data_IF_559306436716
#
_entry.id   IF_559306436716
#
_cell.length_a   1.000
_cell.length_b   1.000
_cell.length_c   1.000
_cell.angle_alpha   90.00
_cell.angle_beta   90.00
_cell.angle_gamma   90.00
#
_symmetry.space_group_name_H-M   'P 1'
#
loop_
_entity.id
_entity.type
_entity.pdbx_description
1 polymer ?
#
# COMPACT_ATOMS: atom_id res chain seq x y z
N UNK A 1 0.10 -28.13 20.35
CA UNK A 1 0.15 -26.33 19.36
C UNK A 1 1.46 -26.07 20.38
N UNK A 2 2.18 -24.94 19.82
CA UNK A 2 3.36 -24.14 20.28
C UNK A 2 2.87 -23.07 20.16
N UNK A 3 3.12 -22.20 21.06
CA UNK A 3 2.17 -20.66 21.18
C UNK A 3 3.02 -19.90 20.17
N UNK A 4 2.29 -19.46 19.43
CA UNK A 4 2.73 -18.28 18.47
C UNK A 4 2.80 -16.30 18.96
N UNK A 5 3.47 -15.87 18.78
CA UNK A 5 3.64 -14.59 19.24
C UNK A 5 2.77 -13.69 18.29
N UNK A 6 2.64 -13.98 16.99
CA UNK A 6 2.46 -13.29 15.96
C UNK A 6 1.76 -14.19 14.67
N UNK A 7 0.05 -13.67 14.17
CA UNK A 7 -0.76 -14.23 13.38
C UNK A 7 0.19 -14.37 12.11
N UNK A 8 1.03 -14.38 11.40
CA UNK A 8 1.50 -14.32 10.22
C UNK A 8 2.52 -15.76 10.71
N UNK A 9 2.84 -16.12 11.99
CA UNK A 9 3.79 -17.04 12.25
C UNK A 9 2.50 -18.61 12.51
N UNK A 10 1.83 -18.31 13.06
CA UNK A 10 0.34 -19.09 13.21
C UNK A 10 0.04 -19.48 12.10
N UNK A 11 -0.44 -18.39 11.07
CA UNK A 11 -0.82 -18.74 9.71
C UNK A 11 0.11 -20.12 9.53
N UNK A 12 1.32 -19.66 9.54
CA UNK A 12 2.41 -20.35 8.51
C UNK A 12 2.54 -21.79 9.17
N UNK A 13 2.94 -21.87 10.69
CA UNK A 13 2.87 -22.87 11.66
C UNK A 13 1.70 -23.93 11.00
N UNK A 14 0.35 -23.65 11.39
CA UNK A 14 -0.77 -24.34 11.70
C UNK A 14 -1.69 -24.12 10.35
N UNK A 15 -2.37 -23.12 10.59
CA UNK A 15 -3.29 -23.37 9.07
C UNK A 15 -2.82 -23.72 7.82
N UNK A 16 -1.70 -23.28 6.99
CA UNK A 16 -1.42 -24.07 5.66
C UNK A 16 -0.80 -25.18 6.03
N UNK A 17 -0.40 -25.83 6.99
CA UNK A 17 0.02 -27.25 7.16
C UNK A 17 -1.12 -28.25 7.65
N UNK A 18 -1.86 -27.90 8.59
CA UNK A 18 -3.08 -28.52 9.18
C UNK A 18 -2.92 -29.88 8.48
N UNK A 19 -4.13 -28.88 6.84
CA UNK A 19 -4.79 -30.58 6.65
C UNK A 19 -3.52 -31.45 6.25
N UNK A 20 -2.51 -30.78 5.29
CA UNK A 20 -1.51 -31.73 4.98
C UNK A 20 -0.98 -32.64 6.22
N UNK A 21 -1.03 -32.38 7.36
CA UNK A 21 -0.95 -33.16 8.98
C UNK A 21 -1.78 -34.43 9.16
N UNK A 22 -2.69 -33.89 9.18
CA UNK A 22 -4.04 -35.23 8.87
C UNK A 22 -4.00 -35.90 7.98
N UNK A 23 -3.51 -35.51 6.77
CA UNK A 23 -3.67 -36.25 5.14
C UNK A 23 -2.41 -37.08 5.94
N UNK A 24 -1.77 -36.70 5.94
CA UNK A 24 -0.17 -37.50 6.68
C UNK A 24 -0.70 -38.27 7.60
N UNK A 25 -1.15 -38.08 8.76
CA UNK A 25 -1.70 -39.48 9.38
C UNK A 25 -3.12 -40.32 9.23
N UNK A 26 -3.17 -40.06 7.43
CA UNK A 26 -3.92 -40.72 7.21
C UNK A 26 -6.15 -40.43 7.32
N UNK A 27 -6.03 -39.07 7.92
CA UNK A 27 -7.48 -38.37 7.59
C UNK A 27 -7.69 -38.36 6.41
N UNK A 28 -9.56 -38.43 6.33
CA UNK A 28 -9.81 -38.04 5.23
C UNK A 28 -10.40 -36.48 5.43
N UNK A 29 -10.46 -35.65 4.49
CA UNK A 29 -10.76 -34.37 4.79
C UNK A 29 -11.90 -34.42 3.39
N UNK A 30 -12.89 -33.18 3.24
CA UNK A 30 -13.58 -32.29 2.48
C UNK A 30 -14.05 -31.12 3.08
N UNK A 31 -14.09 -30.29 1.95
CA UNK A 31 -14.79 -29.31 1.97
C UNK A 31 -16.13 -29.08 2.05
N UNK A 32 -16.66 -28.32 3.13
CA UNK A 32 -18.13 -28.04 2.83
C UNK A 32 -18.93 -27.26 1.94
N UNK A 33 -17.79 -26.64 1.03
CA UNK A 33 -18.11 -25.82 -0.41
C UNK A 33 -16.56 -25.66 -1.03
N UNK A 34 -17.08 -26.48 -2.64
CA UNK A 34 -15.56 -26.85 -3.37
C UNK A 34 -15.41 -25.25 -4.12
N UNK A 35 -15.14 -24.59 -3.92
CA UNK A 35 -14.62 -22.89 -4.43
C UNK A 35 -13.56 -22.86 -5.16
N UNK A 36 -12.87 -23.00 -5.87
CA UNK A 36 -11.10 -22.91 -6.30
C UNK A 36 -10.54 -21.34 -6.76
N UNK A 37 -11.59 -20.21 -6.36
CA UNK A 37 -10.96 -18.96 -6.50
C UNK A 37 -10.19 -18.44 -5.19
N UNK A 38 -9.23 -17.78 -5.56
CA UNK A 38 -8.49 -17.23 -4.95
C UNK A 38 -9.59 -16.63 -3.65
N UNK A 39 -8.88 -16.37 -2.43
CA UNK A 39 -9.69 -15.75 -1.31
C UNK A 39 -11.59 -15.67 -1.47
N UNK A 40 -11.81 -16.31 -1.94
CA UNK A 40 -13.38 -16.28 -2.25
C UNK A 40 -14.47 -16.42 -1.18
N UNK A 41 -13.50 -16.40 0.10
CA UNK A 41 -14.42 -16.12 1.24
C UNK A 41 -14.71 -14.72 1.82
N UNK A 42 -13.46 -13.93 1.06
CA UNK A 42 -13.29 -12.28 1.12
C UNK A 42 -13.76 -11.40 0.12
N UNK A 43 -14.07 -12.01 -1.06
CA UNK A 43 -13.93 -11.12 -2.39
C UNK A 43 -15.91 -11.84 -2.70
N UNK A 44 -15.93 -12.51 -2.68
CA UNK A 44 -17.37 -13.96 -2.95
C UNK A 44 -18.30 -14.27 -1.79
N UNK A 45 -18.62 -13.35 -0.69
CA UNK A 45 -18.85 -14.05 0.42
C UNK A 45 -20.79 -14.05 0.07
N UNK A 46 -20.88 -13.55 -0.86
CA UNK A 46 -22.57 -14.21 -1.32
C UNK A 46 -22.18 -15.40 -1.93
N UNK A 47 -21.34 -15.36 -2.99
CA UNK A 47 -21.66 -16.47 -3.77
C UNK A 47 -20.98 -17.99 -2.84
N UNK A 48 -19.88 -17.49 -1.53
CA UNK A 48 -19.71 -18.97 -0.70
C UNK A 48 -21.09 -19.32 -0.13
N UNK A 49 -21.88 -18.06 0.70
CA UNK A 49 -23.25 -18.52 0.77
C UNK A 49 -24.23 -19.45 0.40
N UNK A 50 -24.46 -18.47 -0.66
CA UNK A 50 -24.93 -19.11 -1.51
C UNK A 50 -24.63 -20.86 -2.28
N UNK A 51 -23.41 -20.96 -2.18
CA UNK A 51 -22.59 -22.36 -2.44
C UNK A 51 -22.93 -23.51 -1.13
N UNK A 52 -23.64 -23.07 -0.52
CA UNK A 52 -23.82 -23.83 1.30
C UNK A 52 -22.54 -23.34 2.09
N UNK A 53 -21.73 -22.39 2.44
CA UNK A 53 -20.97 -21.97 2.93
C UNK A 53 -22.20 -21.62 4.56
N UNK A 54 -21.45 -22.06 5.43
CA UNK A 54 -22.56 -21.71 6.77
C UNK A 54 -22.01 -20.56 7.34
N UNK A 55 -21.24 -20.02 6.79
CA UNK A 55 -20.43 -18.56 7.68
C UNK A 55 -20.53 -17.67 6.52
N UNK A 56 -19.89 -16.73 6.96
CA UNK A 56 -19.54 -15.21 6.60
C UNK A 56 -18.29 -14.77 7.81
N UNK A 57 -17.08 -14.57 6.37
CA UNK A 57 -16.12 -13.72 7.26
C UNK A 57 -16.31 -12.25 8.07
N UNK A 58 -16.48 -11.93 8.86
CA UNK A 58 -16.55 -10.82 9.60
C UNK A 58 -15.21 -9.75 8.45
N UNK A 59 -14.16 -9.69 8.26
CA UNK A 59 -13.74 -9.47 7.40
C UNK A 59 -13.89 -8.96 5.78
N UNK A 60 -14.79 -9.82 5.19
CA UNK A 60 -15.40 -9.68 4.08
C UNK A 60 -16.32 -8.51 4.24
N UNK A 61 -16.96 -8.22 5.27
CA UNK A 61 -18.13 -6.84 5.52
C UNK A 61 -17.14 -6.14 5.71
N UNK A 62 -16.51 -5.71 5.60
CA UNK A 62 -15.25 -4.46 5.04
C UNK A 62 -15.43 -3.55 4.14
N UNK A 63 -15.93 -5.00 3.42
CA UNK A 63 -16.04 -4.72 1.53
C UNK A 63 -16.91 -3.47 1.16
N UNK A 64 -17.85 -2.93 2.18
CA UNK A 64 -19.52 -3.20 1.84
C UNK A 64 -19.73 -1.87 1.04
N UNK A 65 -18.96 -1.47 0.30
CA UNK A 65 -19.40 -0.47 -1.08
C UNK A 65 -17.68 -0.61 -1.88
N UNK A 66 -18.08 -0.40 -3.18
CA UNK A 66 -16.45 -0.29 -4.36
C UNK A 66 -15.62 0.47 -3.96
N UNK A 67 -15.95 1.91 -3.21
CA UNK A 67 -14.72 2.11 -2.68
C UNK A 67 -13.73 1.45 -1.78
N UNK A 68 -14.36 0.46 -0.95
CA UNK A 68 -13.69 0.02 -0.33
C UNK A 68 -12.53 -1.07 -0.71
N UNK A 69 -13.31 -1.99 -1.67
CA UNK A 69 -12.84 -2.75 -2.83
C UNK A 69 -11.43 -2.14 -3.51
N UNK A 70 -11.88 -1.05 -4.34
CA UNK A 70 -10.55 -0.22 -5.09
C UNK A 70 -9.16 0.00 -4.35
N UNK A 71 -9.49 0.25 -2.61
CA UNK A 71 -8.54 0.81 -1.85
C UNK A 71 -8.25 -0.61 -1.68
N UNK A 72 -8.65 -1.72 -1.53
CA UNK A 72 -7.96 -3.06 -1.28
C UNK A 72 -7.70 -4.01 -2.89
N UNK A 73 -7.44 -2.97 -3.95
CA UNK A 73 -6.97 -3.71 -5.03
C UNK A 73 -7.39 -4.73 -6.07
N UNK A 74 -9.01 -4.23 -5.43
CA UNK A 74 -10.03 -5.29 -6.43
C UNK A 74 -11.01 -4.52 -7.18
N UNK A 75 -10.38 -4.56 -8.92
CA UNK A 75 -11.43 -4.10 -9.95
C UNK A 75 -12.88 -5.08 -9.89
N UNK A 76 -13.48 -4.78 -8.86
CA UNK A 76 -14.76 -5.44 -9.34
C UNK A 76 -16.19 -5.18 -7.88
N UNK A 77 -17.39 -5.01 -8.49
CA UNK A 77 -18.70 -4.84 -7.91
C UNK A 77 -18.21 -5.63 -6.30
N UNK A 78 -18.97 -4.86 -5.19
CA UNK A 78 -18.59 -5.50 -4.29
C UNK A 78 -20.17 -6.22 -4.18
N UNK A 79 -19.90 -7.63 -3.16
CA UNK A 79 -21.28 -8.84 -2.89
C UNK A 79 -21.88 -8.30 -1.72
N UNK A 80 -21.15 -7.44 -1.17
CA UNK A 80 -21.95 -7.42 0.67
C UNK A 80 -22.88 -6.69 0.43
N UNK A 81 -23.63 -5.72 -0.37
CA UNK A 81 -25.12 -4.95 -0.63
C UNK A 81 -26.19 -6.28 -0.69
N UNK A 82 -25.51 -6.93 -1.58
CA UNK A 82 -26.52 -8.00 -2.40
C UNK A 82 -26.48 -9.66 -1.22
N UNK A 83 -25.38 -9.74 -0.33
CA UNK A 83 -25.51 -10.56 0.44
C UNK A 83 -26.40 -10.21 1.43
N UNK A 84 -26.51 -8.58 1.78
CA UNK A 84 -27.15 -8.38 3.29
C UNK A 84 -29.03 -8.36 2.67
N UNK A 85 -29.57 -8.23 1.55
CA UNK A 85 -30.57 -8.78 0.81
C UNK A 85 -30.43 -10.06 0.71
N UNK A 86 -29.93 -10.74 0.44
CA UNK A 86 -30.17 -12.34 0.84
C UNK A 86 -30.13 -12.98 2.24
N UNK A 87 -29.28 -12.09 2.91
CA UNK A 87 -29.88 -12.74 3.90
C UNK A 87 -30.62 -12.74 4.94
N UNK A 88 -31.71 -10.83 4.38
CA UNK A 88 -32.88 -11.11 4.69
C UNK A 88 -34.19 -11.71 3.89
N UNK A 89 -33.32 -11.90 3.03
CA UNK A 89 -34.93 -12.42 2.35
C UNK A 89 -34.99 -13.95 2.35
N UNK A 90 -34.41 -14.62 2.09
CA UNK A 90 -33.88 -16.21 1.76
C UNK A 90 -33.32 -16.92 3.17
N UNK A 91 -33.40 -16.11 4.36
CA UNK A 91 -32.68 -16.91 5.73
C UNK A 91 -33.21 -16.31 7.12
N UNK A 92 -33.64 -17.33 8.05
CA UNK A 92 -33.56 -16.71 9.11
C UNK A 92 -32.95 -15.84 10.08
N UNK A 93 -31.52 -15.81 9.52
CA UNK A 93 -30.44 -15.27 10.25
C UNK A 93 -30.91 -14.11 10.16
N UNK A 94 -30.71 -13.31 11.61
CA UNK A 94 -31.00 -11.41 11.71
C UNK A 94 -30.31 -10.81 11.01
N UNK A 95 -30.12 -10.37 9.99
CA UNK A 95 -29.57 -9.46 9.39
C UNK A 95 -28.99 -8.29 9.95
N UNK A 96 -29.82 -7.70 10.95
CA UNK A 96 -29.11 -6.78 11.50
C UNK A 96 -28.11 -7.21 11.96
N UNK A 97 -27.81 -8.08 12.38
CA UNK A 97 -26.01 -8.25 13.07
C UNK A 97 -25.34 -8.12 12.17
N UNK A 98 -25.49 -8.32 10.99
CA UNK A 98 -24.29 -8.27 9.51
C UNK A 98 -24.68 -6.66 9.51
N UNK A 99 -25.86 -5.84 9.22
CA UNK A 99 -25.58 -4.19 9.38
C UNK A 99 -24.70 -3.73 10.51
N UNK A 100 -24.67 -4.45 11.69
CA UNK A 100 -24.32 -3.44 12.80
C UNK A 100 -23.06 -3.44 12.58
N UNK A 101 -22.38 -4.78 12.18
CA UNK A 101 -21.08 -4.56 11.59
C UNK A 101 -20.41 -3.81 10.76
N UNK A 102 -20.94 -3.60 9.79
CA UNK A 102 -21.24 -3.02 8.52
C UNK A 102 -21.29 -1.25 8.78
N UNK A 103 -21.92 -1.10 9.78
CA UNK A 103 -21.92 0.16 10.45
C UNK A 103 -20.90 0.27 11.15
N UNK A 104 -20.54 -0.12 11.84
CA UNK A 104 -19.60 -0.33 12.79
C UNK A 104 -17.98 0.15 11.89
N UNK A 105 -17.67 -0.76 10.44
CA UNK A 105 -16.59 -0.53 9.75
C UNK A 105 -16.83 0.95 8.92
N UNK A 106 -18.21 1.35 8.74
CA UNK A 106 -18.62 2.87 8.10
C UNK A 106 -18.69 4.05 9.16
N UNK A 107 -18.41 3.63 10.59
CA UNK A 107 -18.18 4.48 11.52
C UNK A 107 -16.54 4.65 12.48
N UNK A 108 -15.91 3.91 12.40
CA UNK A 108 -14.48 3.73 12.24
C UNK A 108 -13.91 5.30 12.16
N UNK A 109 -13.80 5.79 13.16
CA UNK A 109 -12.40 7.22 12.62
C UNK A 109 -11.62 7.31 11.40
N UNK A 110 -11.44 7.65 10.42
CA UNK A 110 -10.45 7.81 9.70
C UNK A 110 -9.38 8.80 10.15
N UNK A 111 -8.76 7.98 11.24
CA UNK A 111 -7.19 8.37 11.40
C UNK A 111 -7.23 8.60 10.16
N UNK A 112 -6.89 10.20 9.86
CA UNK A 112 -6.30 11.08 8.70
C UNK A 112 -4.76 11.46 9.22
N UNK A 113 -3.81 10.75 8.35
CA UNK A 113 -2.42 10.79 8.56
C UNK A 113 -1.45 10.98 7.34
N UNK A 114 -0.06 11.93 7.40
CA UNK A 114 0.34 11.28 6.47
C UNK A 114 0.90 10.41 6.31
N UNK A 115 1.07 10.05 4.73
CA UNK A 115 1.83 8.67 4.75
C UNK A 115 3.28 8.83 4.28
N UNK A 116 4.17 8.26 4.71
CA UNK A 116 5.56 8.28 3.93
C UNK A 116 6.03 6.85 3.30
N UNK A 117 6.21 6.90 2.59
CA UNK A 117 6.73 5.27 1.59
C UNK A 117 8.01 5.31 1.39
N UNK A 118 8.72 4.25 1.77
CA UNK A 118 10.04 4.75 1.65
C UNK A 118 10.52 3.31 0.53
N UNK A 119 11.15 3.89 -0.49
CA UNK A 119 11.22 3.16 -1.49
C UNK A 119 12.98 2.61 -1.41
N UNK A 120 14.10 3.39 -0.61
CA UNK A 120 14.79 3.27 -0.61
C UNK A 120 15.40 1.82 0.54
N UNK A 121 14.53 1.61 1.50
CA UNK A 121 13.89 0.34 2.29
C UNK A 121 15.49 0.51 3.61
N UNK A 122 15.88 1.60 3.87
CA UNK A 122 16.89 1.29 4.36
C UNK A 122 18.37 0.67 3.97
N UNK A 123 18.01 0.28 2.53
CA UNK A 123 19.64 0.19 1.94
C UNK A 123 20.56 1.13 1.81
N UNK A 124 19.96 2.21 2.05
CA UNK A 124 21.38 3.79 2.06
C UNK A 124 20.34 4.25 3.56
N UNK A 125 21.12 3.50 4.15
CA UNK A 125 20.49 4.35 5.98
C UNK A 125 20.12 5.65 5.85
N UNK A 126 21.51 6.33 5.64
CA UNK A 126 21.31 8.33 5.43
C UNK A 126 20.16 8.58 4.96
N UNK A 127 20.00 8.03 3.42
CA UNK A 127 18.71 8.75 2.53
C UNK A 127 17.36 8.33 3.79
N UNK A 128 17.07 7.09 3.89
CA UNK A 128 16.25 6.73 4.65
C UNK A 128 15.63 7.43 6.12
N UNK A 129 16.87 7.99 6.82
CA UNK A 129 16.84 8.46 8.34
C UNK A 129 16.79 9.70 7.72
N UNK A 130 17.22 11.01 6.70
CA UNK A 130 17.17 12.67 6.31
C UNK A 130 15.84 12.72 5.33
N UNK A 131 15.45 11.64 4.72
CA UNK A 131 14.56 12.03 4.26
C UNK A 131 12.77 11.50 4.50
N UNK A 132 12.78 10.47 5.17
CA UNK A 132 11.91 9.72 5.92
C UNK A 132 11.97 10.08 6.87
N UNK A 133 12.33 9.62 8.28
CA UNK A 133 12.26 9.68 9.45
C UNK A 133 12.50 11.11 9.93
N UNK A 134 13.66 11.70 9.53
CA UNK A 134 13.58 13.44 10.18
C UNK A 134 12.41 14.03 9.33
N UNK A 135 11.53 13.30 8.40
CA UNK A 135 10.14 13.79 8.01
C UNK A 135 9.31 13.86 8.71
N UNK A 136 8.94 12.59 9.07
CA UNK A 136 8.06 12.06 10.00
C UNK A 136 8.16 12.42 11.18
N UNK A 137 9.72 13.01 11.84
CA UNK A 137 9.86 13.43 13.37
C UNK A 137 9.41 14.98 13.24
N UNK A 138 9.69 15.83 12.13
CA UNK A 138 9.62 17.04 11.77
C UNK A 138 7.75 17.70 12.49
N UNK A 139 6.46 16.26 11.12
CA UNK A 139 5.69 16.24 11.19
C UNK A 139 4.89 15.99 12.17
N UNK A 140 5.59 14.92 13.29
CA UNK A 140 4.61 14.68 14.70
C UNK A 140 4.70 15.84 15.90
N UNK A 141 6.25 16.53 15.30
CA UNK A 141 6.43 17.47 16.14
C UNK A 141 5.09 19.04 16.12
N UNK A 142 4.58 19.08 14.77
CA UNK A 142 3.69 19.91 14.11
C UNK A 142 2.26 19.13 14.35
N UNK A 143 2.54 18.39 15.46
CA UNK A 143 0.80 17.59 15.45
C UNK A 143 0.39 16.73 14.85
N UNK A 144 0.87 16.60 13.40
CA UNK A 144 0.15 15.48 12.56
C UNK A 144 0.65 14.03 13.11
N UNK A 145 -0.79 13.45 12.32
CA UNK A 145 -0.33 12.12 12.27
C UNK A 145 0.61 11.48 11.05
N UNK A 146 1.36 10.53 11.36
CA UNK A 146 2.19 10.25 10.70
C UNK A 146 2.66 8.85 10.45
N UNK A 147 2.05 8.05 9.39
CA UNK A 147 2.39 6.80 9.36
C UNK A 147 3.33 6.46 8.44
N UNK A 148 4.39 5.64 8.30
CA UNK A 148 5.83 5.90 7.87
C UNK A 148 5.77 3.99 7.24
N UNK A 149 5.79 3.49 6.18
CA UNK A 149 5.91 2.82 5.79
C UNK A 149 7.06 2.07 4.82
N UNK A 150 7.90 1.08 4.52
CA UNK A 150 9.01 0.39 3.74
C UNK A 150 8.17 0.20 2.31
N UNK A 151 8.47 0.01 1.33
CA UNK A 151 7.56 0.01 -0.12
C UNK A 151 7.27 -1.44 0.01
N UNK A 152 8.28 -2.61 0.53
CA UNK A 152 7.95 -3.90 0.38
C UNK A 152 6.38 -3.91 1.45
N UNK A 153 6.37 -3.24 2.36
CA UNK A 153 5.54 -3.66 3.24
C UNK A 153 4.03 -2.67 2.80
N UNK A 154 3.73 -1.92 2.08
CA UNK A 154 2.88 -0.84 1.30
C UNK A 154 1.92 -1.79 0.59
N UNK A 155 0.76 -1.34 1.16
CA UNK A 155 -0.93 -1.80 0.64
C UNK A 155 -1.51 -0.69 0.69
N UNK A 156 -2.34 -0.57 -0.38
CA UNK A 156 -2.69 0.33 -1.08
C UNK A 156 -3.91 0.88 -0.27
N UNK A 157 -4.94 0.12 0.48
CA UNK A 157 -5.78 -0.16 1.87
C UNK A 157 -4.79 1.25 2.82
N UNK A 158 -3.76 1.27 3.26
CA UNK A 158 -3.26 2.23 3.80
C UNK A 158 -3.06 2.82 3.10
N UNK A 159 -3.44 3.81 1.97
CA UNK A 159 -3.78 5.24 1.30
C UNK A 159 -4.78 5.11 1.59
N UNK A 160 -5.96 4.79 1.72
CA UNK A 160 -7.47 5.23 2.03
C UNK A 160 -7.67 5.90 3.32
N UNK A 161 -6.41 6.07 4.24
CA UNK A 161 -7.31 7.01 5.49
C UNK A 161 -5.89 7.73 5.52
N UNK A 162 -4.66 8.21 4.02
CA UNK A 162 -4.14 9.16 4.20
C UNK A 162 -4.82 10.37 3.66
N UNK A 163 -4.41 11.27 4.49
CA UNK A 163 -4.42 12.93 3.72
C UNK A 163 -3.66 13.35 2.77
N UNK A 164 -2.44 12.89 2.94
CA UNK A 164 -1.60 13.30 1.73
C UNK A 164 -0.60 11.91 2.11
N UNK A 165 0.49 11.67 1.07
CA UNK A 165 1.04 10.67 0.33
C UNK A 165 2.42 11.38 0.32
N UNK A 166 3.36 10.57 0.50
CA UNK A 166 4.53 11.35 0.23
C UNK A 166 5.55 10.13 -0.71
N UNK A 167 6.13 9.95 -1.59
CA UNK A 167 6.89 8.40 -1.77
C UNK A 167 7.88 8.40 -2.45
N UNK A 168 9.40 8.47 -1.15
CA UNK A 168 10.19 8.79 -1.41
C UNK A 168 11.32 7.57 -2.27
N UNK A 169 11.33 8.70 -3.45
CA UNK A 169 12.77 7.88 -4.26
C UNK A 169 12.42 6.17 -4.44
N UNK A 170 11.07 5.76 -4.94
CA UNK A 170 10.63 4.62 -5.57
C UNK A 170 10.46 4.68 -7.15
N UNK A 171 10.91 3.64 -7.97
CA UNK A 171 11.04 3.56 -9.73
C UNK A 171 8.90 3.37 -9.29
N UNK A 172 8.37 3.75 -10.63
CA UNK A 172 6.99 3.61 -11.04
C UNK A 172 6.55 1.52 -11.05
N UNK A 173 5.64 1.43 -10.25
CA UNK A 173 4.96 -0.07 -10.62
C UNK A 173 3.58 -0.01 -10.55
N UNK A 174 2.88 -0.82 -11.25
CA UNK A 174 1.60 -0.56 -11.12
C UNK A 174 0.90 -0.61 -10.15
N UNK A 175 1.23 -1.17 -8.93
CA UNK A 175 0.72 -0.46 -7.73
C UNK A 175 0.72 0.85 -7.14
N UNK A 176 1.88 1.26 -7.67
CA UNK A 176 1.70 3.01 -7.35
C UNK A 176 1.33 3.78 -8.43
N UNK A 177 1.61 2.93 -9.62
CA UNK A 177 0.48 4.41 -10.67
C UNK A 177 -0.90 4.01 -10.61
N UNK A 178 -1.43 2.85 -9.90
CA UNK A 178 -2.74 2.79 -9.21
C UNK A 178 -3.34 3.67 -8.20
N UNK A 179 -2.18 3.88 -6.83
CA UNK A 179 -2.20 4.96 -6.02
C UNK A 179 -2.54 6.02 -6.75
N UNK A 180 -1.52 6.69 -7.28
CA UNK A 180 -2.16 7.81 -8.06
C UNK A 180 -3.05 7.87 -8.59
N UNK A 181 -3.79 6.97 -9.24
CA UNK A 181 -4.80 7.29 -9.91
C UNK A 181 -6.00 7.62 -9.13
N UNK A 182 -5.75 6.77 -7.67
CA UNK A 182 -6.98 6.37 -7.08
C UNK A 182 -6.96 7.85 -5.92
N UNK A 183 -5.75 8.26 -5.65
CA UNK A 183 -5.28 9.51 -4.90
C UNK A 183 -5.85 10.51 -5.40
N UNK A 184 -5.33 10.40 -6.72
CA UNK A 184 -6.15 12.04 -7.65
C UNK A 184 -7.85 11.72 -7.75
N UNK A 185 -8.28 10.83 -7.68
CA UNK A 185 -9.99 10.42 -7.83
C UNK A 185 -10.76 11.20 -6.54
N UNK A 186 -9.97 10.43 -5.21
CA UNK A 186 -10.44 11.09 -3.90
C UNK A 186 -9.94 12.07 -3.45
N UNK A 187 -8.93 12.96 -4.11
CA UNK A 187 -8.63 14.40 -4.26
C UNK A 187 -7.67 14.42 -2.70
N UNK A 188 -6.60 13.17 -2.85
CA UNK A 188 -5.48 12.95 -2.03
C UNK A 188 -4.29 13.38 -2.83
N UNK A 189 -3.49 14.21 -2.02
CA UNK A 189 -2.40 15.06 -2.85
C UNK A 189 -0.97 13.96 -2.83
N UNK A 190 -0.48 13.34 -3.63
CA UNK A 190 0.80 12.51 -3.70
C UNK A 190 2.12 13.44 -3.91
N UNK A 191 2.95 13.28 -3.55
CA UNK A 191 4.33 14.12 -3.72
C UNK A 191 4.98 13.13 -3.70
N UNK A 192 6.25 12.85 -4.98
CA UNK A 192 7.40 12.54 -5.17
C UNK A 192 8.61 13.19 -4.39
N UNK A 193 9.16 12.78 -3.43
CA UNK A 193 10.35 13.24 -2.81
C UNK A 193 11.81 12.51 -3.35
N UNK A 194 12.82 13.10 -4.04
CA UNK A 194 14.00 13.14 -4.85
C UNK A 194 15.09 14.07 -4.50
N UNK A 195 16.41 13.17 -3.65
CA UNK A 195 17.33 14.29 -3.72
C UNK A 195 18.90 14.00 -4.62
N UNK A 196 18.12 13.11 -5.68
CA UNK A 196 19.12 13.42 -6.99
C UNK A 196 18.81 13.46 -7.85
N UNK A 197 19.25 13.79 -8.90
CA UNK A 197 18.76 13.69 -10.37
C UNK A 197 19.27 12.81 -11.32
N UNK A 198 18.39 12.08 -10.53
CA UNK A 198 18.37 10.64 -11.28
C UNK A 198 17.00 9.89 -11.46
N UNK A 199 16.22 10.95 -11.87
CA UNK A 199 14.69 10.77 -13.04
C UNK A 199 14.66 11.28 -14.34
N UNK A 200 16.24 11.54 -14.79
CA UNK A 200 16.36 11.71 -16.08
C UNK A 200 17.28 11.28 -16.66
N UNK A 201 17.66 10.64 -17.33
CA UNK A 201 19.04 10.21 -18.39
C UNK A 201 19.90 11.61 -18.54
N UNK A 202 19.04 12.76 -18.80
CA UNK A 202 19.83 13.63 -19.62
C UNK A 202 21.00 14.10 -18.17
N UNK A 203 20.60 13.95 -17.27
CA UNK A 203 21.47 14.13 -16.05
C UNK A 203 22.64 12.88 -15.82
N UNK A 204 22.16 11.86 -15.79
CA UNK A 204 22.99 10.50 -15.66
C UNK A 204 23.75 10.41 -16.71
N UNK A 205 23.55 10.60 -17.82
CA UNK A 205 24.16 10.28 -19.14
C UNK A 205 25.56 11.06 -18.79
N UNK A 206 25.68 12.21 -18.48
CA UNK A 206 27.20 12.93 -18.08
C UNK A 206 28.26 12.33 -16.82
N UNK A 207 27.77 10.98 -16.16
CA UNK A 207 28.47 10.87 -15.12
C UNK A 207 29.11 9.77 -15.25
N UNK A 208 30.36 9.86 -14.99
CA UNK A 208 31.40 8.83 -15.46
C UNK A 208 31.41 7.64 -15.18
N UNK A 209 30.66 7.73 -13.93
CA UNK A 209 30.21 5.99 -13.92
C UNK A 209 29.35 5.32 -14.50
N UNK A 210 28.55 6.13 -14.85
CA UNK A 210 27.40 5.42 -16.29
C UNK A 210 28.29 5.21 -17.70
N UNK A 211 29.32 6.07 -18.12
CA UNK A 211 30.23 6.10 -19.09
C UNK A 211 30.83 4.61 -19.24
N UNK A 212 31.39 4.15 -17.51
CA UNK A 212 32.43 2.80 -17.71
C UNK A 212 31.20 1.68 -17.84
N UNK A 213 30.02 1.98 -17.91
CA UNK A 213 28.96 0.18 -17.95
C UNK A 213 28.68 -0.20 -19.61
N UNK A 214 28.73 -1.34 -19.56
CA UNK A 214 28.14 -2.45 -20.53
C UNK A 214 27.23 -1.96 -20.98
N UNK A 215 26.77 -2.23 -22.78
CA UNK A 215 25.18 -1.59 -22.63
C UNK A 215 23.84 -2.13 -22.19
N UNK A 216 24.10 -3.49 -21.82
CA UNK A 216 23.02 -4.37 -20.92
C UNK A 216 22.93 -3.46 -19.46
N UNK A 217 23.83 -3.39 -18.70
CA UNK A 217 24.38 -2.69 -17.43
C UNK A 217 23.86 -1.10 -17.57
N UNK A 218 23.87 -0.19 -19.08
CA UNK A 218 23.46 1.28 -19.16
C UNK A 218 22.35 1.06 -19.39
N UNK A 219 21.24 0.17 -20.17
CA UNK A 219 20.54 -0.15 -20.49
C UNK A 219 19.40 -0.45 -19.29
N UNK A 220 19.82 -1.52 -18.59
CA UNK A 220 19.23 -1.12 -16.75
C UNK A 220 18.88 -0.41 -16.60
N UNK A 221 20.23 0.95 -16.08
CA UNK A 221 20.83 1.96 -15.62
C UNK A 221 19.36 2.41 -15.93
N UNK A 222 19.39 2.97 -16.97
CA UNK A 222 18.35 4.14 -17.60
C UNK A 222 17.18 3.49 -17.62
N UNK A 223 16.99 2.85 -17.36
CA UNK A 223 15.47 2.22 -17.27
C UNK A 223 15.09 2.41 -16.05
N UNK A 224 15.99 2.19 -14.85
CA UNK A 224 16.03 3.11 -13.40
C UNK A 224 15.51 3.98 -13.08
N UNK A 225 16.41 4.54 -14.11
CA UNK A 225 16.11 6.45 -14.03
C UNK A 225 15.20 6.80 -14.31
N UNK A 226 14.54 6.51 -16.05
CA UNK A 226 13.26 6.47 -16.60
C UNK A 226 12.13 5.92 -15.63
N UNK A 227 12.00 5.04 -14.72
CA UNK A 227 11.27 4.75 -13.77
C UNK A 227 10.80 5.47 -12.42
N UNK A 228 12.03 6.11 -12.04
CA UNK A 228 11.87 7.26 -11.36
C UNK A 228 11.16 8.66 -11.50
N UNK A 229 11.68 8.92 -13.30
CA UNK A 229 10.78 10.04 -14.02
C UNK A 229 9.32 9.96 -14.17
N UNK A 230 9.07 8.42 -14.53
CA UNK A 230 7.11 8.29 -14.80
C UNK A 230 6.69 8.49 -13.61
N UNK A 231 7.16 7.99 -12.20
CA UNK A 231 7.00 8.21 -11.00
C UNK A 231 6.69 10.01 -10.56
N UNK A 232 7.86 10.13 -10.92
CA UNK A 232 7.61 12.34 -10.98
C UNK A 232 6.36 12.38 -11.50
N UNK A 233 6.33 12.40 -13.07
CA UNK A 233 5.26 12.89 -13.41
C UNK A 233 3.42 12.26 -13.22
N UNK A 234 3.58 10.98 -12.80
CA UNK A 234 2.34 10.32 -12.29
C UNK A 234 2.16 11.27 -10.73
N UNK A 235 2.90 11.75 -10.65
CA UNK A 235 2.42 13.21 -8.53
C UNK A 235 1.99 14.13 -9.09
N UNK A 236 1.50 14.73 -7.98
CA UNK A 236 0.77 16.18 -8.06
C UNK A 236 1.98 17.02 -7.95
N UNK A 237 3.08 16.71 -7.27
CA UNK A 237 4.29 17.39 -6.83
C UNK A 237 5.30 16.42 -6.83
N UNK A 238 6.96 17.56 -6.20
CA UNK A 238 7.80 16.82 -5.83
C UNK A 238 8.05 17.86 -4.64
N UNK A 239 9.09 16.99 -3.90
CA UNK A 239 9.78 17.78 -2.64
C UNK A 239 10.85 17.00 -3.24
N UNK A 240 12.59 18.31 -2.72
CA UNK A 240 14.04 17.92 -2.62
C UNK A 240 14.59 18.73 -1.72
N UNK A 241 15.86 18.35 -1.13
CA UNK A 241 16.49 18.80 -0.39
C UNK A 241 17.20 20.19 -1.06
N UNK A 242 17.37 20.42 -2.18
CA UNK A 242 17.90 21.97 -2.79
C UNK A 242 17.76 22.73 -3.16
N UNK A 243 18.09 23.83 -3.11
CA UNK A 243 17.82 25.23 -4.26
C UNK A 243 17.87 24.79 -6.04
N UNK A 244 18.96 24.18 -5.83
CA UNK A 244 19.19 23.34 -7.45
C UNK A 244 18.48 22.57 -8.05
N UNK A 245 18.45 21.34 -7.36
CA UNK A 245 17.30 20.32 -7.35
C UNK A 245 15.99 20.70 -7.60
N UNK A 246 15.25 21.56 -6.55
CA UNK A 246 14.22 22.70 -6.69
C UNK A 246 14.00 23.10 -8.34
N UNK A 247 14.91 24.13 -8.82
CA UNK A 247 15.15 24.57 -9.77
C UNK A 247 14.87 23.51 -10.89
N UNK A 248 15.75 22.64 -10.95
CA UNK A 248 15.83 21.26 -12.06
C UNK A 248 14.78 20.73 -12.08
N UNK A 249 13.75 20.55 -11.17
CA UNK A 249 12.18 20.09 -10.56
C UNK A 249 11.23 20.28 -11.53
N UNK A 250 11.21 21.93 -11.23
CA UNK A 250 10.59 23.07 -11.75
C UNK A 250 10.27 22.82 -13.37
N UNK A 251 11.42 21.90 -14.17
CA UNK A 251 11.09 21.42 -15.69
C UNK A 251 10.10 20.35 -15.68
N UNK A 252 9.87 19.73 -14.73
CA UNK A 252 8.97 18.76 -15.15
C UNK A 252 7.64 18.64 -14.08
N UNK A 253 7.85 19.50 -13.02
CA UNK A 253 6.70 19.44 -12.13
C UNK A 253 6.20 20.88 -11.92
N UNK A 254 4.95 21.27 -11.79
CA UNK A 254 4.66 22.90 -11.61
C UNK A 254 5.08 23.54 -9.97
N UNK A 255 4.36 21.75 -9.20
CA UNK A 255 4.40 22.27 -7.83
C UNK A 255 5.61 21.88 -7.10
N UNK A 256 6.83 22.13 -6.47
CA UNK A 256 7.96 21.52 -5.93
C UNK A 256 8.35 22.39 -4.76
N UNK A 257 8.49 21.61 -3.33
CA UNK A 257 8.37 22.17 -2.27
C UNK A 257 9.55 21.53 -1.40
N UNK A 258 10.78 22.57 -1.38
CA UNK A 258 11.69 22.51 -0.59
C UNK A 258 12.04 21.98 0.54
N UNK A 259 12.23 21.06 0.92
CA UNK A 259 12.55 20.54 2.56
C UNK A 259 14.12 19.80 2.67
N UNK A 260 14.72 20.80 3.36
CA UNK A 260 16.35 20.62 3.38
C UNK A 260 16.62 19.46 4.40
N UNK A 261 17.54 18.47 4.22
CA UNK A 261 18.12 17.85 5.53
C UNK A 261 18.53 18.66 6.61
N UNK A 262 17.89 18.25 7.52
CA UNK A 262 18.28 18.99 8.68
C UNK A 262 18.88 17.81 9.48
N UNK A 263 19.50 18.02 10.51
CA UNK A 263 20.11 17.35 12.06
C UNK A 263 18.21 17.32 12.89
N UNK A 264 17.77 15.57 12.99
CA UNK A 264 16.93 15.78 14.12
C UNK A 264 17.33 15.89 15.33
N UNK A 265 16.93 15.70 16.35
CA UNK A 265 17.15 15.51 17.96
C UNK A 265 17.01 14.26 19.00
N UNK A 266 16.93 13.44 17.81
CA UNK A 266 17.87 12.22 17.86
C UNK A 266 19.10 12.23 17.46
N UNK A 267 19.69 13.14 16.48
CA UNK A 267 21.16 13.33 15.80
C UNK A 267 22.06 14.00 16.60
N UNK A 268 21.27 14.49 17.56
CA UNK A 268 21.80 15.87 18.13
C UNK A 268 22.06 15.55 20.06
N UNK A 269 21.15 14.16 20.11
CA UNK A 269 21.27 13.70 21.70
C UNK A 269 22.02 12.68 21.50
#
# INVERSE_FOLDING_TARGET
>A
MTDTDSREKAIGRHETRFTKHFADLGYRFDAVVQEYEDSAMYIHPLKMLKAGSPLVKYTALKNYDEDQFLWQGLDRDSEVPDLLDFVAEETDYPVAILEDIVNKFKTVPRDQYILLIDGVENIIPQCTRYRVLNKAEQLRKHGFAVKVVNLSDFQLSMAQNASHIVIYRSPISPELLRLCHLAKEYGKPVFFDIDDLVFDTVYTDQLSYTQGLNSVEKGNYDAGVRNYGYMLENCDGAITSTNQLQEELYKYQSKVLLNRNLASDDLIA
#
